data_IF_203163443188
#
_entry.id   IF_203163443188
#
_cell.length_a   1.000
_cell.length_b   1.000
_cell.length_c   1.000
_cell.angle_alpha   90.00
_cell.angle_beta   90.00
_cell.angle_gamma   90.00
#
_symmetry.space_group_name_H-M   'P 1'
#
loop_
_entity.id
_entity.type
_entity.pdbx_description
1 polymer ?
#
# COMPACT_ATOMS: atom_id res chain seq x y z
N UNK A 1 30.48 -0.47 -21.11
CA UNK A 1 30.74 -1.01 -19.77
C UNK A 1 29.46 -1.21 -19.35
N UNK A 2 28.36 -0.11 -18.78
CA UNK A 2 27.19 -0.62 -18.50
C UNK A 2 25.86 -1.45 -19.04
N UNK A 3 26.08 -1.43 -20.66
CA UNK A 3 25.14 -2.60 -21.47
C UNK A 3 26.18 -3.92 -21.24
N UNK A 4 27.25 -4.57 -20.58
CA UNK A 4 27.87 -5.67 -20.66
C UNK A 4 27.82 -5.94 -19.03
N UNK A 5 27.59 -4.96 -17.98
CA UNK A 5 27.98 -5.58 -16.68
C UNK A 5 27.50 -4.46 -16.08
N UNK A 6 27.10 -5.12 -14.62
CA UNK A 6 25.98 -4.57 -13.73
C UNK A 6 26.87 -4.03 -12.65
N UNK A 7 26.77 -2.41 -12.58
CA UNK A 7 27.20 -1.63 -11.70
C UNK A 7 26.65 -1.09 -10.13
N UNK A 8 27.34 -1.16 -8.89
CA UNK A 8 26.00 -0.96 -8.00
C UNK A 8 25.51 0.65 -7.58
N UNK A 9 26.77 1.37 -7.82
CA UNK A 9 26.88 2.64 -8.16
C UNK A 9 27.63 3.05 -9.58
N UNK A 10 27.19 4.27 -10.12
CA UNK A 10 27.97 5.15 -11.22
C UNK A 10 28.48 6.35 -10.18
N UNK A 11 29.26 7.15 -10.29
CA UNK A 11 30.19 7.98 -10.01
C UNK A 11 30.66 9.23 -11.64
N UNK A 12 29.78 10.28 -11.66
CA UNK A 12 29.78 10.54 -13.33
C UNK A 12 29.97 12.04 -13.12
N UNK A 13 30.68 12.80 -13.99
CA UNK A 13 30.90 14.27 -13.99
C UNK A 13 29.54 14.81 -14.95
N UNK A 14 29.22 16.03 -14.06
CA UNK A 14 27.97 16.58 -15.05
C UNK A 14 28.22 16.95 -16.41
N UNK A 15 29.60 17.32 -16.77
CA UNK A 15 29.64 18.17 -17.86
C UNK A 15 31.37 17.12 -18.42
N UNK A 16 30.48 16.16 -19.19
CA UNK A 16 31.64 15.94 -20.01
C UNK A 16 31.30 15.83 -21.57
N UNK A 17 32.24 15.35 -22.43
CA UNK A 17 32.40 15.36 -24.07
C UNK A 17 31.19 14.64 -24.44
N UNK A 18 30.48 15.18 -25.43
CA UNK A 18 29.35 14.08 -26.24
C UNK A 18 28.26 13.93 -25.41
N UNK A 19 27.87 13.51 -24.13
CA UNK A 19 27.04 13.05 -23.30
C UNK A 19 27.17 14.03 -21.93
N UNK A 20 26.23 14.59 -21.33
CA UNK A 20 25.92 15.44 -20.01
C UNK A 20 25.60 14.12 -19.25
N UNK A 21 26.36 14.50 -17.55
CA UNK A 21 25.66 13.16 -16.62
C UNK A 21 24.68 13.63 -16.23
N UNK A 22 23.52 14.28 -16.77
CA UNK A 22 22.00 14.14 -16.78
C UNK A 22 21.76 13.00 -17.95
N UNK A 23 22.08 13.08 -19.16
CA UNK A 23 21.80 12.37 -19.89
C UNK A 23 22.30 10.62 -20.00
N UNK A 24 23.10 10.42 -19.49
CA UNK A 24 23.61 9.63 -18.64
C UNK A 24 23.47 8.86 -17.78
N UNK A 25 22.93 9.76 -16.50
CA UNK A 25 22.17 8.99 -15.27
C UNK A 25 20.51 8.49 -16.29
N UNK A 26 19.57 9.52 -17.75
CA UNK A 26 18.81 8.42 -17.88
C UNK A 26 18.72 7.62 -18.60
N UNK A 27 19.93 7.49 -19.51
CA UNK A 27 20.42 6.25 -19.86
C UNK A 27 20.78 4.72 -19.34
N UNK A 28 21.23 5.24 -18.48
CA UNK A 28 21.38 4.38 -17.19
C UNK A 28 19.89 3.74 -16.70
N UNK A 29 19.17 4.59 -15.71
CA UNK A 29 17.85 4.51 -15.81
C UNK A 29 17.07 3.88 -16.42
N UNK A 30 17.31 3.97 -18.09
CA UNK A 30 16.70 3.01 -18.86
C UNK A 30 16.78 1.58 -18.79
N UNK A 31 17.75 1.71 -18.40
CA UNK A 31 18.66 -0.01 -18.15
C UNK A 31 18.26 -0.89 -17.03
N UNK A 32 18.81 0.31 -15.84
CA UNK A 32 18.41 -0.35 -14.67
C UNK A 32 18.30 1.23 -13.78
N UNK A 33 17.18 1.26 -13.48
CA UNK A 33 16.26 2.55 -12.61
C UNK A 33 16.63 2.17 -11.07
N UNK A 34 17.32 0.98 -10.86
CA UNK A 34 18.11 0.46 -9.19
C UNK A 34 19.47 1.65 -9.07
N UNK A 35 20.28 1.52 -10.27
CA UNK A 35 21.85 1.94 -9.83
C UNK A 35 21.56 2.89 -9.50
N UNK A 36 22.40 3.11 -8.43
CA UNK A 36 22.57 4.34 -7.62
C UNK A 36 23.98 5.32 -8.52
N UNK A 37 23.19 6.63 -9.17
CA UNK A 37 24.33 7.93 -9.76
C UNK A 37 23.97 9.17 -8.49
N UNK A 38 25.67 9.25 -8.86
CA UNK A 38 26.36 10.54 -8.12
C UNK A 38 27.11 11.61 -9.05
N UNK A 39 26.38 13.01 -9.35
CA UNK A 39 27.07 13.49 -10.14
C UNK A 39 28.06 14.31 -9.53
N UNK A 40 29.15 14.84 -10.24
CA UNK A 40 30.28 15.59 -9.60
C UNK A 40 29.83 16.95 -10.29
N UNK A 41 30.28 18.14 -10.00
CA UNK A 41 30.04 19.45 -10.48
C UNK A 41 31.25 20.24 -9.77
N UNK A 42 31.93 20.93 -10.85
CA UNK A 42 32.68 21.95 -10.76
C UNK A 42 32.32 23.33 -10.13
N UNK A 43 30.48 23.42 -10.31
CA UNK A 43 29.96 24.50 -9.92
C UNK A 43 29.27 24.10 -9.08
N UNK A 44 29.22 24.44 -7.74
CA UNK A 44 28.17 24.64 -6.33
C UNK A 44 26.69 25.03 -6.54
N UNK A 45 26.62 25.62 -7.39
CA UNK A 45 24.90 26.00 -7.46
C UNK A 45 23.64 25.44 -6.72
N UNK A 46 23.15 26.26 -5.83
CA UNK A 46 22.13 25.27 -5.53
C UNK A 46 20.86 24.80 -6.45
N UNK A 47 20.47 25.21 -7.58
CA UNK A 47 19.83 25.42 -8.85
C UNK A 47 20.27 23.73 -9.38
N UNK A 48 22.27 23.72 -9.62
CA UNK A 48 22.12 22.73 -10.47
C UNK A 48 22.17 20.98 -9.36
N UNK A 49 22.17 21.52 -8.24
CA UNK A 49 22.27 20.44 -7.28
C UNK A 49 20.74 20.13 -7.34
N UNK A 50 19.58 20.86 -7.44
CA UNK A 50 18.34 20.70 -7.06
C UNK A 50 17.73 20.08 -8.50
N UNK A 51 18.47 20.69 -9.63
CA UNK A 51 18.39 19.79 -10.66
C UNK A 51 18.44 18.19 -11.24
N UNK A 52 20.06 17.91 -10.07
CA UNK A 52 20.28 16.62 -10.38
C UNK A 52 19.04 15.47 -9.69
N UNK A 53 18.65 16.19 -8.90
CA UNK A 53 18.48 15.32 -7.33
C UNK A 53 16.42 15.22 -8.37
N UNK A 54 16.65 16.29 -9.06
CA UNK A 54 15.14 16.20 -9.56
C UNK A 54 14.68 15.10 -10.95
N UNK A 55 16.65 14.96 -11.53
CA UNK A 55 16.34 13.96 -12.73
C UNK A 55 17.25 12.58 -12.16
N UNK A 56 16.90 12.46 -10.86
CA UNK A 56 17.05 11.33 -10.08
C UNK A 56 18.42 10.60 -9.53
N UNK A 57 19.15 12.10 -10.03
CA UNK A 57 20.33 11.72 -9.26
C UNK A 57 20.30 11.45 -7.63
N UNK A 58 21.34 9.97 -6.66
CA UNK A 58 21.13 9.75 -5.45
C UNK A 58 21.19 11.00 -4.85
N UNK A 59 22.55 11.79 -5.33
CA UNK A 59 23.23 12.79 -5.09
C UNK A 59 24.11 13.32 -5.72
N UNK A 60 24.89 14.50 -5.22
CA UNK A 60 26.17 15.34 -5.81
C UNK A 60 26.97 15.82 -4.99
N UNK A 61 28.37 15.38 -5.90
CA UNK A 61 29.16 16.35 -4.84
C UNK A 61 29.74 17.57 -5.76
N UNK A 62 30.84 17.78 -5.46
CA UNK A 62 31.18 19.53 -5.53
C UNK A 62 32.77 19.68 -5.15
N UNK A 63 33.29 19.70 -6.79
CA UNK A 63 35.08 19.56 -7.13
C UNK A 63 35.53 20.79 -6.23
N UNK A 64 36.54 20.73 -5.47
CA UNK A 64 37.58 19.82 -5.65
C UNK A 64 37.27 18.84 -4.25
N UNK A 65 37.17 17.03 -4.98
CA UNK A 65 36.39 16.40 -4.06
C UNK A 65 37.88 16.10 -2.79
N UNK A 66 36.70 15.84 -1.89
CA UNK A 66 36.98 15.44 -0.77
C UNK A 66 36.86 13.93 -0.60
N UNK A 67 37.85 13.43 -0.32
CA UNK A 67 37.89 12.06 0.15
C UNK A 67 36.91 11.52 0.96
N UNK A 68 36.97 12.05 2.22
CA UNK A 68 36.05 11.52 3.29
C UNK A 68 34.23 12.03 3.06
N UNK A 69 33.85 12.93 2.32
CA UNK A 69 32.59 13.39 1.54
C UNK A 69 32.31 12.10 0.58
N UNK A 70 33.69 12.22 -0.18
CA UNK A 70 32.97 10.92 -1.39
C UNK A 70 32.72 9.89 -0.77
N UNK A 71 33.84 9.30 0.46
CA UNK A 71 33.53 7.86 0.67
C UNK A 71 32.26 8.00 2.12
N UNK A 72 31.67 8.99 2.69
CA UNK A 72 30.79 8.97 3.00
C UNK A 72 29.14 8.79 1.86
N UNK A 73 29.22 9.44 0.88
CA UNK A 73 28.22 9.64 0.06
C UNK A 73 28.08 8.08 -0.28
N UNK A 74 29.08 7.58 -1.21
CA UNK A 74 29.11 6.44 -1.61
C UNK A 74 28.29 5.17 -0.61
N UNK A 75 29.26 5.53 0.95
CA UNK A 75 28.87 4.41 1.84
C UNK A 75 26.81 4.62 2.19
N UNK A 76 26.73 5.65 2.11
CA UNK A 76 24.77 6.36 1.91
C UNK A 76 24.33 5.89 1.06
N UNK A 77 24.99 5.88 -0.60
CA UNK A 77 23.98 5.66 -1.68
C UNK A 77 24.39 3.61 -1.45
N UNK A 78 25.12 3.28 -0.94
CA UNK A 78 25.06 1.70 -0.71
C UNK A 78 24.17 1.13 0.29
N UNK A 79 24.11 1.71 1.44
CA UNK A 79 22.80 1.75 2.47
C UNK A 79 21.42 1.68 1.85
N UNK A 80 21.50 2.35 0.97
CA UNK A 80 20.05 2.88 0.61
C UNK A 80 19.84 1.96 -0.54
N UNK A 81 20.78 1.51 -1.21
CA UNK A 81 20.56 0.17 -2.38
C UNK A 81 20.09 -0.85 -1.77
N UNK A 82 21.20 -1.20 -0.22
CA UNK A 82 20.43 -2.20 0.41
C UNK A 82 19.55 -2.61 0.84
N UNK A 83 19.19 -1.68 1.34
CA UNK A 83 17.97 -1.60 2.11
C UNK A 83 16.63 -1.87 0.89
N UNK A 84 16.61 -1.00 -0.04
CA UNK A 84 16.02 -1.68 -1.30
C UNK A 84 15.80 -2.78 -1.80
N UNK A 85 16.61 -3.13 -1.90
CA UNK A 85 17.42 -4.66 -2.52
C UNK A 85 16.67 -5.74 -1.41
N UNK A 86 16.81 -5.38 0.17
CA UNK A 86 16.59 -6.24 1.48
C UNK A 86 14.69 -6.02 1.43
N UNK A 87 14.11 -5.03 1.18
CA UNK A 87 13.00 -4.85 0.71
C UNK A 87 11.93 -5.34 -0.11
N UNK A 88 12.55 -5.44 -1.27
CA UNK A 88 12.35 -5.76 -2.36
C UNK A 88 12.29 -7.58 -2.55
N UNK A 89 12.90 -8.01 -1.89
CA UNK A 89 13.27 -9.36 -1.86
C UNK A 89 12.35 -9.99 -0.36
N UNK A 90 12.05 -9.31 0.38
CA UNK A 90 11.34 -9.20 1.48
C UNK A 90 9.65 -9.11 0.90
N UNK A 91 9.36 -8.48 0.05
CA UNK A 91 7.62 -8.07 -0.71
C UNK A 91 7.65 -9.56 -1.29
N UNK A 92 8.63 -9.76 -2.06
CA UNK A 92 8.77 -11.44 -2.99
C UNK A 92 8.66 -11.94 -2.10
N UNK A 93 9.04 -12.47 -1.41
CA UNK A 93 8.73 -13.63 -0.42
C UNK A 93 7.78 -13.55 0.15
N UNK A 94 7.29 -12.54 0.35
CA UNK A 94 5.86 -12.69 1.11
C UNK A 94 4.57 -12.56 -0.14
N UNK A 95 5.16 -12.03 -1.16
CA UNK A 95 3.98 -12.27 -2.44
C UNK A 95 3.89 -13.59 -2.93
N UNK A 96 5.04 -14.23 -2.83
CA UNK A 96 4.90 -16.05 -3.23
C UNK A 96 4.02 -16.97 -1.94
N UNK A 97 4.54 -16.26 -0.86
CA UNK A 97 3.38 -16.83 0.12
C UNK A 97 1.84 -16.80 -0.07
N UNK A 98 1.27 -15.51 -0.35
CA UNK A 98 0.25 -15.15 -0.50
C UNK A 98 -0.09 -14.96 -1.81
N UNK A 99 0.49 -15.75 -2.73
CA UNK A 99 -0.23 -16.43 -4.25
C UNK A 99 -1.81 -17.38 -4.16
N UNK A 100 -2.24 -17.11 -5.09
CA UNK A 100 -3.37 -17.66 -5.18
C UNK A 100 -3.11 -19.03 -5.31
N UNK A 101 -1.89 -20.16 -5.67
CA UNK A 101 -1.90 -21.34 -5.70
C UNK A 101 -0.89 -21.35 -3.95
N UNK A 102 -1.46 -20.69 -3.27
CA UNK A 102 -0.94 -20.48 -1.99
C UNK A 102 -2.33 -21.40 -1.09
N UNK A 103 -3.46 -20.99 -1.87
CA UNK A 103 -4.50 -21.25 -1.26
C UNK A 103 -4.71 -23.16 -1.50
N UNK A 104 -4.76 -23.50 -0.10
CA UNK A 104 -5.05 -25.14 0.13
C UNK A 104 -6.58 -25.63 -0.22
N UNK A 105 -7.15 -25.85 -1.10
CA UNK A 105 -8.36 -26.78 -1.26
C UNK A 105 -8.81 -27.30 -2.28
N UNK A 106 -9.08 -28.49 -2.74
CA UNK A 106 -9.11 -29.57 -3.82
C UNK A 106 -10.51 -29.51 -3.93
N UNK A 107 -11.46 -29.28 -3.00
CA UNK A 107 -12.60 -29.34 -3.23
C UNK A 107 -13.48 -28.36 -4.37
N UNK A 108 -14.05 -29.35 -4.95
CA UNK A 108 -14.87 -28.52 -5.75
C UNK A 108 -15.59 -26.78 -5.45
N UNK A 109 -16.37 -26.98 -4.63
CA UNK A 109 -16.26 -25.62 -3.95
C UNK A 109 -15.38 -24.77 -3.79
N UNK A 110 -14.37 -25.02 -3.02
CA UNK A 110 -13.46 -23.86 -2.99
C UNK A 110 -12.58 -23.96 -4.46
N UNK A 111 -12.22 -24.73 -5.47
CA UNK A 111 -11.96 -24.50 -6.93
C UNK A 111 -13.38 -23.14 -7.48
N UNK A 112 -13.91 -23.26 -6.80
CA UNK A 112 -15.12 -22.49 -7.87
C UNK A 112 -14.59 -20.86 -6.76
N UNK A 113 -14.32 -20.80 -5.78
CA UNK A 113 -13.53 -19.83 -4.86
C UNK A 113 -12.65 -19.58 -5.55
N UNK A 114 -11.73 -20.14 -5.90
CA UNK A 114 -10.02 -19.69 -6.38
C UNK A 114 -10.74 -19.16 -7.53
N UNK A 115 -11.37 -19.81 -8.85
CA UNK A 115 -11.78 -18.91 -9.95
C UNK A 115 -12.59 -17.58 -9.85
N UNK A 116 -13.11 -17.30 -8.83
CA UNK A 116 -13.99 -16.05 -8.62
C UNK A 116 -12.65 -15.36 -8.32
N UNK A 117 -11.80 -15.00 -7.43
CA UNK A 117 -10.81 -14.60 -7.09
C UNK A 117 -9.98 -14.21 -8.08
N UNK A 118 -9.45 -15.56 -8.81
CA UNK A 118 -8.81 -14.85 -10.10
C UNK A 118 -9.36 -13.49 -10.95
N UNK A 119 -11.18 -13.87 -10.75
CA UNK A 119 -11.56 -13.05 -12.17
C UNK A 119 -11.67 -11.32 -11.15
N UNK A 120 -12.16 -11.48 -9.84
CA UNK A 120 -11.82 -10.65 -9.07
C UNK A 120 -10.95 -9.82 -8.77
N UNK A 121 -9.40 -10.48 -8.99
CA UNK A 121 -8.44 -9.56 -8.71
C UNK A 121 -7.74 -8.76 -9.55
N UNK A 122 -7.96 -8.65 -10.56
CA UNK A 122 -7.44 -7.24 -11.52
C UNK A 122 -8.48 -6.40 -11.42
N UNK A 123 -10.12 -6.52 -10.62
CA UNK A 123 -10.94 -5.37 -10.75
C UNK A 123 -10.49 -4.83 -9.53
N UNK A 124 -11.16 -3.30 -9.87
CA UNK A 124 -11.29 -2.13 -8.40
C UNK A 124 -12.42 -2.69 -7.79
N UNK A 125 -13.58 -3.51 -7.78
CA UNK A 125 -14.47 -3.54 -7.28
C UNK A 125 -14.55 -3.85 -5.94
N UNK A 126 -15.21 -3.37 -5.15
CA UNK A 126 -15.57 -4.20 -3.37
C UNK A 126 -15.80 -5.50 -3.55
N UNK A 127 -14.87 -6.00 -2.89
CA UNK A 127 -14.99 -7.55 -2.59
C UNK A 127 -15.60 -8.15 -0.98
N UNK A 128 -16.53 -8.59 -0.84
CA UNK A 128 -17.69 -8.83 0.57
C UNK A 128 -16.97 -10.38 0.54
N UNK A 129 -16.58 -10.78 1.36
CA UNK A 129 -16.12 -12.39 1.88
C UNK A 129 -16.59 -12.68 2.93
N UNK A 130 -17.57 -13.73 2.93
CA UNK A 130 -18.15 -14.44 4.01
C UNK A 130 -18.04 -15.55 4.00
N UNK A 131 -17.80 -16.44 5.18
CA UNK A 131 -17.90 -17.82 5.72
C UNK A 131 -17.25 -18.24 6.93
N UNK A 132 -17.60 -18.90 7.60
CA UNK A 132 -17.55 -19.32 9.08
C UNK A 132 -15.63 -18.95 10.04
N UNK A 133 -16.69 -18.59 10.57
CA UNK A 133 -14.92 -17.98 11.73
C UNK A 133 -13.62 -19.40 11.18
N UNK A 134 -12.75 -18.65 11.03
CA UNK A 134 -11.37 -19.90 10.84
C UNK A 134 -11.05 -20.37 9.34
N UNK A 135 -12.40 -19.92 8.89
CA UNK A 135 -12.37 -20.28 6.98
C UNK A 135 -11.50 -19.57 5.70
N UNK A 136 -10.48 -19.00 7.42
CA UNK A 136 -9.25 -18.27 5.89
C UNK A 136 -9.56 -17.42 4.94
N UNK A 137 -10.62 -16.44 5.39
CA UNK A 137 -10.98 -15.14 4.76
C UNK A 137 -10.00 -14.24 4.21
N UNK A 138 -9.21 -13.98 5.67
CA UNK A 138 -8.15 -13.02 5.42
C UNK A 138 -6.85 -13.18 4.58
N UNK A 139 -6.90 -14.81 4.19
CA UNK A 139 -5.81 -15.59 3.32
C UNK A 139 -6.58 -15.05 1.83
N UNK A 140 -7.83 -15.62 1.66
CA UNK A 140 -8.82 -15.24 0.24
C UNK A 140 -8.37 -13.40 0.27
N UNK A 141 -7.79 -12.51 0.89
CA UNK A 141 -8.10 -10.69 1.06
C UNK A 141 -6.54 -10.72 0.52
N UNK A 142 -5.85 -11.69 0.83
CA UNK A 142 -4.21 -11.41 0.42
C UNK A 142 -4.18 -11.95 -0.78
N UNK A 143 -4.91 -13.09 -1.24
CA UNK A 143 -4.54 -14.02 -2.48
C UNK A 143 -5.25 -12.72 -3.23
N UNK A 144 -6.46 -11.94 -3.53
CA UNK A 144 -6.77 -10.79 -3.50
C UNK A 144 -6.21 -9.61 -4.51
N UNK A 145 -5.53 -9.51 -2.91
CA UNK A 145 -4.43 -8.34 -3.22
C UNK A 145 -3.30 -8.11 -3.81
N UNK A 146 -2.60 -9.55 -3.71
CA UNK A 146 -1.41 -10.03 -4.67
C UNK A 146 -1.48 -10.05 -5.70
N UNK A 147 -2.83 -10.65 -6.17
CA UNK A 147 -3.29 -11.29 -7.53
C UNK A 147 -3.60 -9.54 -8.25
N UNK A 148 -3.80 -8.29 -7.70
CA UNK A 148 -4.24 -7.34 -8.35
C UNK A 148 -3.16 -6.43 -8.84
N UNK A 149 -3.76 -5.01 -9.52
CA UNK A 149 -3.20 -4.63 -9.65
C UNK A 149 -2.24 -3.72 -8.38
N UNK A 150 -2.77 -3.62 -7.34
CA UNK A 150 -2.82 -2.84 -6.57
C UNK A 150 -1.54 -4.02 -5.43
N UNK A 151 -0.58 -4.57 -5.83
CA UNK A 151 -0.36 -5.90 -5.44
C UNK A 151 1.45 -5.01 -5.08
N UNK A 152 1.40 -3.84 -5.63
CA UNK A 152 2.93 -3.40 -4.60
C UNK A 152 2.56 -2.31 -3.83
N UNK A 153 1.04 -2.26 -3.29
CA UNK A 153 0.87 -1.00 -2.64
C UNK A 153 0.44 -1.66 -1.53
N UNK A 154 0.31 -0.89 -0.13
CA UNK A 154 -0.21 -1.88 1.45
C UNK A 154 -1.44 -2.20 1.05
N UNK A 155 -1.06 -3.60 1.71
CA UNK A 155 -2.51 -3.96 1.97
C UNK A 155 -2.79 -3.82 3.91
N UNK A 156 -3.18 -2.76 4.09
CA UNK A 156 -3.85 -2.66 5.72
C UNK A 156 -5.38 -3.42 6.11
N UNK A 157 -4.93 -3.60 7.53
CA UNK A 157 -5.97 -4.70 7.91
C UNK A 157 -6.59 -4.17 9.18
N UNK A 158 -7.67 -4.82 9.23
CA UNK A 158 -8.54 -3.09 10.64
C UNK A 158 -9.74 -4.59 10.72
N UNK A 159 -9.06 -5.12 11.80
CA UNK A 159 -11.00 -6.13 12.85
C UNK A 159 -11.78 -5.06 13.60
N UNK A 160 -13.10 -5.22 12.75
CA UNK A 160 -13.50 -4.09 13.12
C UNK A 160 -14.46 -4.20 14.82
N UNK A 161 -14.09 -5.86 15.31
CA UNK A 161 -14.73 -6.40 16.04
C UNK A 161 -13.67 -6.19 17.48
N UNK A 162 -12.58 -6.08 17.33
CA UNK A 162 -11.51 -5.72 18.32
C UNK A 162 -11.02 -4.48 19.39
N UNK A 163 -11.52 -3.37 18.60
CA UNK A 163 -11.28 -2.36 19.40
C UNK A 163 -12.79 -1.40 20.27
N UNK A 164 -13.13 -1.27 20.83
CA UNK A 164 -13.54 -0.10 21.20
C UNK A 164 -13.99 0.70 20.26
N UNK A 165 -15.22 1.30 20.46
CA UNK A 165 -15.94 2.38 19.40
C UNK A 165 -15.68 3.66 18.97
N UNK A 166 -14.66 4.25 19.96
CA UNK A 166 -14.06 5.49 19.97
C UNK A 166 -12.91 5.16 19.33
N UNK A 167 -11.82 4.11 19.84
CA UNK A 167 -11.02 4.05 19.38
C UNK A 167 -10.51 3.59 17.77
N UNK A 168 -11.50 2.72 17.58
CA UNK A 168 -11.83 1.87 16.25
C UNK A 168 -11.57 3.49 15.27
N UNK A 169 -13.20 4.46 15.79
CA UNK A 169 -13.15 5.49 14.42
C UNK A 169 -11.83 6.22 14.14
N UNK A 170 -11.02 6.91 15.60
CA UNK A 170 -9.47 7.21 15.57
C UNK A 170 -8.44 6.41 14.52
N UNK A 171 -8.63 4.88 14.81
CA UNK A 171 -7.74 4.27 13.69
C UNK A 171 -7.96 3.94 12.49
N UNK A 172 -9.84 4.11 11.98
CA UNK A 172 -10.03 4.29 10.64
C UNK A 172 -9.59 5.75 10.06
N UNK A 173 -9.91 6.27 10.75
CA UNK A 173 -10.48 7.73 10.42
C UNK A 173 -8.72 8.53 11.03
N UNK A 174 -8.23 8.30 11.77
CA UNK A 174 -7.48 9.32 12.21
C UNK A 174 -8.49 10.52 12.94
N UNK A 175 -6.79 11.22 13.51
CA UNK A 175 -7.48 12.01 14.75
C UNK A 175 -6.31 13.43 14.57
N UNK A 176 -6.89 14.33 14.37
CA UNK A 176 -5.95 15.51 15.08
C UNK A 176 -5.47 16.30 16.47
N UNK A 177 -5.04 16.68 16.55
CA UNK A 177 -4.54 16.95 17.93
C UNK A 177 -5.50 17.52 19.09
N UNK A 178 -5.80 17.45 20.01
CA UNK A 178 -7.02 17.74 20.91
C UNK A 178 -8.24 17.34 20.26
N UNK A 179 -8.52 16.19 19.34
CA UNK A 179 -9.81 15.96 18.75
C UNK A 179 -11.01 14.91 20.08
N UNK A 180 -9.73 14.25 21.14
CA UNK A 180 -10.51 14.21 22.11
C UNK A 180 -9.49 14.17 23.44
N UNK A 181 -10.11 13.60 24.89
CA UNK A 181 -9.33 13.55 25.79
C UNK A 181 -8.10 12.72 26.00
N UNK A 182 -6.78 12.99 25.68
CA UNK A 182 -5.81 11.79 25.48
C UNK A 182 -5.38 11.82 23.79
N UNK A 183 -5.89 13.07 23.13
CA UNK A 183 -5.17 13.25 21.65
C UNK A 183 -4.36 14.31 21.69
N UNK A 184 -3.11 13.74 22.30
CA UNK A 184 -1.63 14.68 22.54
C UNK A 184 -1.33 15.36 20.87
N UNK A 185 -1.16 14.35 20.12
CA UNK A 185 -0.60 14.40 19.13
C UNK A 185 -1.59 13.71 17.39
N UNK A 186 -1.00 14.66 16.35
CA UNK A 186 -1.90 13.91 14.93
C UNK A 186 -1.56 12.93 14.89
N UNK A 187 -2.77 11.43 14.46
CA UNK A 187 -2.18 10.53 14.12
C UNK A 187 -3.06 10.28 12.53
N UNK A 188 -2.51 9.89 11.42
CA UNK A 188 -2.62 9.20 10.71
C UNK A 188 -3.97 7.78 11.14
N UNK A 189 -4.95 7.86 9.91
CA UNK A 189 -5.79 6.53 9.96
C UNK A 189 -5.59 5.58 9.02
N UNK A 190 -5.98 4.22 9.24
CA UNK A 190 -5.86 3.04 8.28
C UNK A 190 -6.55 3.55 6.95
N UNK A 191 -7.30 4.50 7.11
CA UNK A 191 -7.54 4.75 5.12
C UNK A 191 -6.39 5.52 4.40
N UNK A 192 -5.62 6.34 5.08
CA UNK A 192 -4.60 7.45 5.11
C UNK A 192 -3.16 6.06 4.98
N UNK A 193 -3.22 5.52 5.42
CA UNK A 193 -2.13 4.24 5.98
C UNK A 193 -2.52 3.13 4.49
N UNK A 194 -3.68 3.27 3.70
CA UNK A 194 -4.03 2.14 2.74
C UNK A 194 -4.40 2.71 1.67
N UNK A 195 -3.43 4.26 1.39
CA UNK A 195 -3.67 4.74 0.15
C UNK A 195 -2.61 4.31 -1.09
N UNK A 196 -2.97 4.40 -2.21
CA UNK A 196 -2.61 3.33 -3.00
C UNK A 196 -2.58 2.11 -3.33
N UNK A 197 -3.37 1.48 -2.19
CA UNK A 197 -3.40 0.14 -1.83
C UNK A 197 -4.81 -0.68 -2.09
N UNK A 198 -4.97 -1.37 -0.37
CA UNK A 198 -5.95 -2.05 -0.50
C UNK A 198 -6.37 -1.99 1.44
N UNK A 199 -7.57 -1.17 1.95
CA UNK A 199 -7.64 -2.14 3.05
C UNK A 199 -8.70 -2.87 3.44
N UNK A 200 -8.50 -3.60 3.86
CA UNK A 200 -9.50 -4.88 4.24
C UNK A 200 -10.01 -4.63 5.72
N UNK A 201 -11.55 -4.96 5.88
CA UNK A 201 -12.02 -4.55 6.75
C UNK A 201 -12.59 -6.09 7.64
N UNK A 202 -11.95 -6.66 8.26
CA UNK A 202 -12.72 -7.96 8.57
C UNK A 202 -13.78 -7.71 9.86
N UNK A 203 -14.74 -8.42 10.18
CA UNK A 203 -15.87 -9.04 10.64
C UNK A 203 -16.81 -7.38 10.91
N UNK A 204 -16.66 -6.63 9.51
CA UNK A 204 -17.68 -5.64 9.14
C UNK A 204 -18.88 -5.20 9.59
N UNK A 205 -19.68 -6.70 10.14
CA UNK A 205 -21.13 -6.84 11.07
C UNK A 205 -20.90 -6.33 12.33
N UNK A 206 -19.29 -5.75 12.61
CA UNK A 206 -19.35 -4.94 14.28
C UNK A 206 -19.07 -4.11 14.09
N UNK A 207 -18.94 -3.16 12.94
CA UNK A 207 -18.84 -1.78 12.97
C UNK A 207 -19.82 -1.04 13.06
N UNK A 208 -20.01 -0.18 13.98
CA UNK A 208 -21.28 1.03 14.62
C UNK A 208 -21.49 1.82 13.75
N UNK A 209 -22.85 1.82 14.22
CA UNK A 209 -23.80 2.34 12.88
C UNK A 209 -23.22 4.31 12.58
N UNK A 210 -23.41 4.66 13.19
CA UNK A 210 -22.45 6.24 13.29
C UNK A 210 -20.51 5.56 12.24
N UNK A 211 -19.85 5.02 12.25
CA UNK A 211 -18.99 4.55 11.22
C UNK A 211 -19.66 4.49 10.26
N UNK A 212 -20.87 3.18 10.08
CA UNK A 212 -20.90 2.90 8.57
C UNK A 212 -21.19 4.12 8.06
N UNK A 213 -22.11 5.15 8.55
CA UNK A 213 -21.88 6.26 7.58
C UNK A 213 -21.09 6.77 7.11
N UNK A 214 -19.65 7.05 7.90
CA UNK A 214 -18.32 7.34 7.83
C UNK A 214 -18.45 6.93 6.45
N UNK A 215 -17.99 5.25 6.66
CA UNK A 215 -16.97 4.31 5.58
C UNK A 215 -18.51 4.37 4.39
N UNK A 216 -19.43 4.54 4.03
CA UNK A 216 -20.49 5.19 3.05
C UNK A 216 -19.75 6.34 2.36
N UNK A 217 -19.60 7.03 2.55
CA UNK A 217 -19.02 8.27 2.30
C UNK A 217 -17.73 8.04 1.77
N UNK A 218 -17.17 7.15 2.50
CA UNK A 218 -15.39 7.30 1.91
C UNK A 218 -15.69 6.13 0.22
N UNK A 219 -16.49 5.55 0.46
CA UNK A 219 -17.31 4.41 -0.35
C UNK A 219 -17.56 5.34 -1.88
N UNK A 220 -18.32 6.00 -1.59
CA UNK A 220 -18.69 7.09 -2.76
C UNK A 220 -18.54 8.37 -3.34
N UNK A 221 -17.31 8.53 -2.46
CA UNK A 221 -16.56 10.57 -2.57
C UNK A 221 -15.09 10.05 -2.39
N UNK A 222 -15.01 8.75 -2.29
CA UNK A 222 -13.12 8.64 -1.74
C UNK A 222 -12.83 9.47 -0.98
N UNK A 223 -12.92 10.28 -0.48
CA UNK A 223 -12.91 11.27 0.92
C UNK A 223 -13.47 11.45 2.28
N UNK A 224 -12.65 11.39 3.29
CA UNK A 224 -13.71 11.45 4.33
C UNK A 224 -12.67 12.44 5.38
N UNK A 225 -13.07 12.87 6.77
CA UNK A 225 -12.58 13.83 7.39
C UNK A 225 -12.51 13.19 8.66
N UNK A 226 -10.94 13.53 9.28
CA UNK A 226 -10.02 13.29 10.37
C UNK A 226 -11.18 13.57 11.90
N UNK A 227 -11.28 12.72 13.00
CA UNK A 227 -11.70 13.05 14.24
C UNK A 227 -11.31 14.47 14.71
N UNK A 228 -11.67 15.25 14.86
CA UNK A 228 -11.64 16.61 15.46
C UNK A 228 -11.21 17.68 13.96
N UNK A 229 -11.50 17.01 12.87
CA UNK A 229 -10.99 18.37 11.23
C UNK A 229 -12.32 17.92 11.01
N UNK A 230 -12.66 19.46 10.01
CA UNK A 230 -13.40 19.17 9.14
C UNK A 230 -13.13 19.27 7.24
N UNK A 231 -11.57 18.89 7.40
CA UNK A 231 -11.04 19.34 6.44
C UNK A 231 -11.37 17.71 5.51
N UNK A 232 -11.70 17.76 4.47
CA UNK A 232 -11.75 16.47 3.20
C UNK A 232 -10.23 15.68 3.32
N UNK A 233 -9.59 14.70 3.22
CA UNK A 233 -9.10 13.83 3.31
C UNK A 233 -9.22 13.01 1.83
N UNK A 234 -8.85 12.89 0.63
CA UNK A 234 -8.66 12.32 -0.46
C UNK A 234 -7.88 11.13 -0.01
N UNK A 235 -8.46 9.98 -0.76
CA UNK A 235 -7.81 8.44 -0.38
C UNK A 235 -8.26 8.02 -1.27
N UNK A 236 -7.17 6.69 -2.31
CA UNK A 236 -7.41 6.03 -3.57
C UNK A 236 -7.24 4.81 -2.92
N UNK A 237 -8.27 4.32 -2.29
CA UNK A 237 -8.18 2.61 -1.59
C UNK A 237 -9.11 1.66 -2.01
N UNK A 238 -8.79 0.61 -2.47
CA UNK A 238 -9.58 -0.53 -2.63
C UNK A 238 -10.07 -1.10 -1.53
N UNK A 239 -11.47 -1.28 -1.21
CA UNK A 239 -11.72 -1.51 -0.14
C UNK A 239 -12.42 -3.02 -0.36
N UNK A 240 -11.91 -3.98 0.90
CA UNK A 240 -12.76 -5.69 0.93
C UNK A 240 -13.14 -5.56 1.97
N UNK A 241 -14.29 -6.55 2.46
CA UNK A 241 -14.88 -6.60 3.69
C UNK A 241 -14.84 -7.53 3.56
N UNK A 242 -14.78 -8.12 5.23
CA UNK A 242 -15.48 -9.30 5.61
C UNK A 242 -16.17 -9.82 6.73
N UNK A 243 -17.15 -10.97 6.83
CA UNK A 243 -18.01 -10.70 8.14
C UNK A 243 -18.22 -12.82 8.04
N UNK A 244 -18.72 -13.12 9.05
CA UNK A 244 -19.18 -14.86 9.49
C UNK A 244 -20.73 -14.33 10.09
N UNK A 245 -20.75 -13.30 10.24
CA UNK A 245 -22.50 -12.96 10.45
C UNK A 245 -23.08 -12.98 9.33
N UNK A 246 -24.38 -12.91 9.44
CA UNK A 246 -25.69 -12.93 8.73
C UNK A 246 -26.10 -11.75 8.63
N UNK A 247 -25.17 -11.08 6.93
CA UNK A 247 -25.63 -9.48 7.21
C UNK A 247 -26.93 -9.36 7.36
N UNK A 248 -27.73 -9.80 6.38
CA UNK A 248 -28.76 -9.99 5.91
C UNK A 248 -29.93 -9.62 7.59
N UNK A 249 -29.89 -10.50 8.20
CA UNK A 249 -30.34 -10.42 9.72
C UNK A 249 -29.54 -9.14 10.41
N UNK A 250 -28.66 -8.66 10.03
CA UNK A 250 -28.07 -7.28 10.87
C UNK A 250 -29.18 -6.20 10.01
N UNK A 251 -29.22 -6.26 8.45
CA UNK A 251 -30.19 -5.04 8.25
C UNK A 251 -31.34 -4.84 8.65
N UNK A 252 -32.15 -6.57 8.95
CA UNK A 252 -33.87 -6.42 9.81
C UNK A 252 -33.68 -6.11 11.24
N UNK A 253 -32.26 -6.43 11.62
CA UNK A 253 -32.04 -5.95 13.27
C UNK A 253 -32.31 -4.38 13.14
N UNK A 254 -31.47 -3.58 12.03
CA UNK A 254 -30.97 -2.11 12.15
C UNK A 254 -29.46 -2.00 12.29
N UNK A 255 -28.92 -3.36 12.36
CA UNK A 255 -27.63 -2.67 12.83
C UNK A 255 -26.59 -2.55 11.74
N UNK A 256 -27.20 -3.20 10.77
CA UNK A 256 -26.56 -2.95 9.40
C UNK A 256 -27.10 -1.81 8.57
N UNK A 257 -26.78 -0.56 7.56
CA UNK A 257 -27.32 -0.29 7.20
C UNK A 257 -27.36 -0.93 5.95
N UNK A 258 -28.46 -1.01 5.18
CA UNK A 258 -28.85 -1.46 3.97
C UNK A 258 -27.73 -1.18 2.57
N UNK A 259 -27.75 0.79 2.63
CA UNK A 259 -27.08 1.47 1.69
C UNK A 259 -25.77 0.85 1.77
N UNK A 260 -24.68 0.58 3.42
CA UNK A 260 -23.85 0.71 3.17
C UNK A 260 -23.31 -1.08 2.51
N UNK A 261 -24.36 -2.16 2.99
CA UNK A 261 -24.21 -3.54 2.26
C UNK A 261 -24.46 -3.50 1.26
N UNK A 262 -25.34 -2.91 0.36
CA UNK A 262 -25.25 -2.99 -1.14
C UNK A 262 -23.83 -2.51 -1.86
N UNK A 263 -23.36 -1.38 -1.22
CA UNK A 263 -21.99 -0.73 -1.82
C UNK A 263 -20.77 -1.74 -1.45
N UNK A 264 -20.83 -2.37 -0.20
CA UNK A 264 -19.97 -3.02 -0.05
C UNK A 264 -19.86 -4.71 -0.85
N UNK A 265 -21.33 -5.06 -1.34
CA UNK A 265 -21.56 -6.37 -1.86
C UNK A 265 -21.42 -5.89 -3.22
N UNK A 266 -20.89 -5.38 -3.88
CA UNK A 266 -20.28 -5.54 -5.84
C UNK A 266 -19.97 -6.98 -5.67
N UNK A 267 -19.24 -7.37 -5.62
CA UNK A 267 -18.95 -9.17 -5.75
C UNK A 267 -18.66 -9.50 -3.99
N UNK A 268 -19.41 -10.74 -4.24
CA UNK A 268 -19.55 -11.55 -2.98
C UNK A 268 -19.10 -13.24 -2.99
N UNK A 269 -18.14 -13.39 -2.18
CA UNK A 269 -17.12 -14.20 -2.15
C UNK A 269 -17.75 -15.39 -0.88
N UNK A 270 -18.07 -16.67 -0.82
CA UNK A 270 -18.74 -17.15 -0.23
C UNK A 270 -17.49 -18.56 0.25
N UNK A 271 -16.90 -18.24 1.29
CA UNK A 271 -15.73 -19.30 1.31
C UNK A 271 -16.92 -20.53 2.30
N UNK A 272 -16.79 -21.97 1.48
CA UNK A 272 -17.11 -23.40 1.80
C UNK A 272 -16.56 -23.45 3.67
N UNK A 273 -17.42 -24.18 4.34
CA UNK A 273 -16.32 -24.49 5.76
C UNK A 273 -16.03 -25.81 5.70
N UNK A 274 -14.70 -25.85 6.27
CA UNK A 274 -14.03 -26.93 6.49
C UNK A 274 -14.82 -28.75 6.29
N UNK A 275 -15.46 -28.27 6.60
CA UNK A 275 -16.20 -29.51 6.46
C UNK A 275 -17.04 -30.15 4.98
N UNK A 276 -16.57 -29.17 4.50
CA UNK A 276 -17.35 -29.87 2.86
C UNK A 276 -16.00 -29.46 1.88
#
# INVERSE_FOLDING_TARGET
>A
AFRHESFDLVLTDQKMPNMSGLDLLEAIHAINPETAVVLMTAYGSIESAVSSIKGGAIDYLTKPLNLDELLFRIRKAGERRRLFIENRELRETLQGRHRIEGIIGESGPMLDVISLVRRVAPSEATVLIRGESGTGKELIAKAIHFASPRASGPLIKVNCAALPETLLESELFGHEKGAFTGAVTSRQGRFELANGGTLFLDEIGDLPLHLQAKLLRVLQEREYEKVGSSRPVKVNVRIMAASHRPLEALIKAGQLREDLYYRLNVVMILIPPLRE
#
